data_IF_761201377175
#
_entry.id   IF_761201377175
#
_cell.length_a   1.000
_cell.length_b   1.000
_cell.length_c   1.000
_cell.angle_alpha   90.00
_cell.angle_beta   90.00
_cell.angle_gamma   90.00
#
_symmetry.space_group_name_H-M   'P 1'
#
loop_
_entity.id
_entity.type
_entity.pdbx_description
1 polymer ?
#
# COMPACT_ATOMS: atom_id res chain seq x y z
N UNK A 1 -13.28 -21.64 -14.54
CA UNK A 1 -12.32 -20.04 -14.28
C UNK A 1 -12.45 -20.11 -12.84
N UNK A 2 -11.08 -19.90 -12.43
CA UNK A 2 -10.72 -19.98 -10.93
C UNK A 2 -10.23 -18.80 -10.64
N UNK A 3 -11.32 -17.93 -10.50
CA UNK A 3 -11.08 -16.41 -10.18
C UNK A 3 -10.08 -16.48 -8.70
N UNK A 4 -9.13 -17.11 -8.99
CA UNK A 4 -7.97 -16.21 -7.72
C UNK A 4 -8.39 -14.61 -6.85
N UNK A 5 -9.35 -15.15 -5.54
CA UNK A 5 -9.54 -14.36 -4.68
C UNK A 5 -8.52 -13.25 -4.26
N UNK A 6 -8.06 -12.45 -5.57
CA UNK A 6 -6.88 -11.69 -5.62
C UNK A 6 -7.96 -9.60 -4.73
N UNK A 7 -7.89 -9.51 -3.76
CA UNK A 7 -8.40 -8.60 -2.94
C UNK A 7 -7.97 -7.41 -4.04
N UNK A 8 -8.81 -5.89 -4.19
CA UNK A 8 -9.09 -5.28 -4.80
C UNK A 8 -7.93 -4.25 -4.00
N UNK A 9 -7.16 -3.40 -4.33
CA UNK A 9 -6.24 -2.11 -4.09
C UNK A 9 -7.33 -1.56 -2.30
N UNK A 10 -8.76 -1.17 -3.28
CA UNK A 10 -9.81 -0.49 -2.26
C UNK A 10 -10.26 -1.48 -0.80
N UNK A 11 -9.69 -3.34 -1.01
CA UNK A 11 -10.20 -3.70 -0.12
C UNK A 11 -8.67 -3.86 1.20
N UNK A 12 -7.35 -3.62 0.33
CA UNK A 12 -6.32 -3.55 1.52
C UNK A 12 -6.37 -2.07 1.76
N UNK A 13 -7.19 -1.18 0.95
CA UNK A 13 -7.42 -0.17 1.89
C UNK A 13 -8.17 0.20 3.30
N UNK A 14 -9.10 -0.37 2.83
CA UNK A 14 -10.14 -0.53 4.11
C UNK A 14 -9.74 -1.66 4.67
N UNK A 15 -8.88 -2.63 4.60
CA UNK A 15 -8.33 -3.14 5.38
C UNK A 15 -7.36 -2.68 6.73
N UNK A 16 -6.41 -2.09 5.81
CA UNK A 16 -5.44 -1.19 6.91
C UNK A 16 -6.46 -0.26 7.84
N UNK A 17 -7.45 0.65 7.52
CA UNK A 17 -8.28 1.25 8.48
C UNK A 17 -9.37 0.32 9.64
N UNK A 18 -9.16 -0.70 8.94
CA UNK A 18 -9.82 -1.98 10.07
C UNK A 18 -9.04 -2.90 11.53
N UNK A 19 -7.40 -2.10 10.59
CA UNK A 19 -6.40 -2.24 11.43
C UNK A 19 -5.93 -1.32 12.08
N UNK A 20 -6.44 -0.23 12.38
CA UNK A 20 -6.24 1.02 13.02
C UNK A 20 -5.60 0.71 13.78
N UNK A 21 -4.44 1.33 14.44
CA UNK A 21 -3.67 1.46 15.84
C UNK A 21 -3.21 -0.08 16.56
N UNK A 22 -3.30 -1.03 15.10
CA UNK A 22 -2.72 -2.59 15.58
C UNK A 22 -1.14 -2.51 14.83
N UNK A 23 -0.53 -2.43 16.35
CA UNK A 23 0.70 -2.62 16.29
C UNK A 23 1.50 -4.03 15.94
N UNK A 24 0.72 -4.90 16.61
CA UNK A 24 0.88 -6.48 16.45
C UNK A 24 0.74 -7.20 15.31
N UNK A 25 1.31 -8.03 15.11
CA UNK A 25 0.92 -9.17 13.59
C UNK A 25 2.14 -8.38 12.71
N UNK A 26 1.47 -9.44 11.54
CA UNK A 26 2.62 -9.30 10.47
C UNK A 26 1.35 -8.48 8.67
N UNK A 27 2.46 -7.48 8.20
CA UNK A 27 1.32 -7.22 6.71
C UNK A 27 2.10 -7.35 5.42
N UNK A 28 1.56 -7.37 4.66
CA UNK A 28 2.10 -7.72 3.24
C UNK A 28 2.46 -6.76 3.17
N UNK A 29 3.59 -6.92 1.71
CA UNK A 29 4.02 -5.61 0.59
C UNK A 29 2.34 -4.83 0.15
N UNK A 30 1.89 -5.71 -0.09
CA UNK A 30 0.62 -5.39 -0.69
C UNK A 30 -0.38 -4.20 0.22
N UNK A 31 -0.46 -4.86 1.17
CA UNK A 31 -1.23 -3.60 2.28
C UNK A 31 -0.85 -2.90 2.50
N UNK A 32 0.68 -2.72 2.75
CA UNK A 32 0.85 -1.58 2.89
C UNK A 32 1.20 -0.83 1.78
N UNK A 33 1.44 -1.02 0.27
CA UNK A 33 1.71 0.07 -0.78
C UNK A 33 0.10 0.07 -1.29
N UNK A 34 -0.56 -0.70 -0.84
CA UNK A 34 -2.08 0.14 -1.69
C UNK A 34 -2.50 1.54 -0.30
N UNK A 35 -2.33 1.26 0.71
CA UNK A 35 -2.75 2.25 1.91
C UNK A 35 -1.70 3.70 1.61
N UNK A 36 -1.02 3.11 1.36
CA UNK A 36 -0.20 4.30 0.87
C UNK A 36 0.04 4.99 -0.38
N UNK A 37 -0.93 4.38 -1.37
CA UNK A 37 -1.10 4.84 -2.73
C UNK A 37 -2.41 5.58 -2.54
N UNK A 38 -3.42 4.71 -1.96
CA UNK A 38 -4.43 5.52 -2.00
C UNK A 38 -4.74 7.06 -0.39
N UNK A 39 -3.83 6.79 0.37
CA UNK A 39 -3.69 7.61 0.93
C UNK A 39 -3.13 8.87 0.51
N UNK A 40 -1.76 9.09 -0.57
CA UNK A 40 -1.59 10.04 -1.18
C UNK A 40 -2.48 10.98 -1.67
N UNK A 41 -3.45 10.86 -2.41
CA UNK A 41 -4.16 12.00 -3.05
C UNK A 41 -5.20 12.83 -2.40
N UNK A 42 -5.85 11.88 -1.33
CA UNK A 42 -6.47 12.65 -0.09
C UNK A 42 -5.92 13.51 0.27
N UNK A 43 -4.73 13.09 1.20
CA UNK A 43 -3.86 13.49 2.07
C UNK A 43 -3.40 14.86 1.39
N UNK A 44 -2.98 14.70 0.22
CA UNK A 44 -2.13 16.04 -0.98
C UNK A 44 -3.57 16.72 -1.46
N UNK A 45 -4.23 16.21 -1.59
CA UNK A 45 -5.82 17.21 -1.38
C UNK A 45 -5.88 17.60 -0.62
N UNK A 46 -6.52 17.76 0.69
CA UNK A 46 -6.52 18.18 2.26
C UNK A 46 -5.50 19.25 2.34
N UNK A 47 -4.50 18.87 2.32
CA UNK A 47 -3.14 20.05 3.10
C UNK A 47 -3.13 20.65 1.50
N UNK A 48 -3.43 20.83 0.22
CA UNK A 48 -3.29 21.99 -0.80
C UNK A 48 -4.53 22.77 -0.24
N UNK A 49 -5.84 21.76 -0.06
CA UNK A 49 -7.05 22.85 0.28
C UNK A 49 -6.92 23.88 1.47
N UNK A 50 -5.95 23.23 1.94
CA UNK A 50 -5.77 23.72 3.70
C UNK A 50 -4.66 24.98 3.72
N UNK A 51 -3.67 25.32 2.60
CA UNK A 51 -2.47 25.68 2.15
C UNK A 51 -2.82 26.94 1.23
N UNK A 52 -4.40 26.63 0.19
CA UNK A 52 -4.90 27.15 -0.41
C UNK A 52 -5.49 28.61 0.20
N UNK A 53 -6.23 28.29 0.88
CA UNK A 53 -7.25 28.99 1.69
C UNK A 53 -6.57 30.03 2.81
N UNK A 54 -5.65 29.41 3.31
CA UNK A 54 -4.42 30.22 3.73
C UNK A 54 -3.67 31.42 3.15
N UNK A 55 -3.81 31.32 2.43
CA UNK A 55 -2.78 31.84 0.49
C UNK A 55 -4.12 32.81 0.88
N UNK A 56 -5.39 32.63 0.41
CA UNK A 56 -6.46 33.27 -0.04
C UNK A 56 -6.37 34.63 1.23
N UNK A 57 -6.44 34.20 2.28
CA UNK A 57 -6.72 34.89 3.79
C UNK A 57 -5.67 36.09 3.86
N UNK A 58 -4.01 35.52 3.86
CA UNK A 58 -3.13 36.30 3.16
C UNK A 58 -3.56 37.60 2.49
N UNK A 59 -4.07 37.34 0.90
CA UNK A 59 -4.29 38.16 0.16
C UNK A 59 -5.81 39.07 0.46
N UNK A 60 -6.74 38.79 1.63
CA UNK A 60 -7.34 39.86 1.49
C UNK A 60 -7.47 40.80 1.74
N UNK A 61 -8.35 41.82 1.14
CA UNK A 61 -8.06 43.14 1.87
C UNK A 61 -8.23 43.16 3.43
N UNK A 62 -7.59 43.55 4.17
CA UNK A 62 -7.03 44.01 5.37
C UNK A 62 -8.73 44.83 6.03
N UNK A 63 -9.37 44.45 6.95
CA UNK A 63 -10.81 45.32 7.45
C UNK A 63 -11.77 44.42 6.86
N UNK A 64 -11.82 43.98 5.99
CA UNK A 64 -12.83 43.48 5.15
C UNK A 64 -13.91 42.20 5.83
N UNK A 65 -15.27 41.92 5.06
CA UNK A 65 -16.19 40.91 6.08
C UNK A 65 -14.96 39.95 4.81
N UNK A 66 -14.98 39.76 3.67
CA UNK A 66 -14.05 38.82 3.26
C UNK A 66 -12.88 38.34 3.88
N UNK A 67 -12.05 38.88 4.28
CA UNK A 67 -11.22 38.64 5.46
C UNK A 67 -11.56 37.94 6.64
N UNK A 68 -12.54 38.13 7.07
CA UNK A 68 -13.29 37.48 8.45
C UNK A 68 -13.58 36.12 7.58
N UNK A 69 -14.69 35.79 6.55
CA UNK A 69 -14.53 34.84 5.75
C UNK A 69 -13.79 33.85 5.56
N UNK A 70 -12.45 33.96 5.16
CA UNK A 70 -11.00 33.47 4.38
C UNK A 70 -10.19 32.80 5.72
N UNK A 71 -10.59 33.64 7.18
CA UNK A 71 -9.84 33.14 8.52
C UNK A 71 -10.77 31.97 9.12
N UNK A 72 -11.98 32.04 8.74
CA UNK A 72 -12.87 31.41 9.40
C UNK A 72 -12.43 29.67 8.29
N UNK A 73 -12.58 30.31 7.61
CA UNK A 73 -12.90 28.90 6.26
C UNK A 73 -11.05 28.31 6.47
N UNK A 74 -10.02 29.04 6.30
CA UNK A 74 -8.43 28.65 6.52
C UNK A 74 -8.45 27.89 8.04
N UNK A 75 -9.38 28.28 9.28
CA UNK A 75 -9.09 27.62 10.67
C UNK A 75 -9.97 26.42 10.56
N UNK A 76 -11.55 26.41 9.85
CA UNK A 76 -12.09 24.85 9.64
C UNK A 76 -11.20 23.95 8.92
N UNK A 77 -10.52 24.82 8.13
CA UNK A 77 -9.95 23.51 6.87
C UNK A 77 -8.50 22.64 7.34
N UNK A 78 -7.48 23.80 8.47
CA UNK A 78 -6.58 23.33 9.14
C UNK A 78 -7.18 22.51 10.25
N UNK A 79 -8.25 22.40 10.99
CA UNK A 79 -8.51 21.01 12.01
C UNK A 79 -9.25 20.14 11.60
N UNK A 80 -9.81 20.36 10.23
CA UNK A 80 -10.13 19.14 9.36
C UNK A 80 -9.34 18.11 8.79
N UNK A 81 -8.02 19.00 8.64
CA UNK A 81 -6.79 18.00 7.42
C UNK A 81 -6.17 17.87 9.21
N UNK A 82 -5.58 18.64 10.24
CA UNK A 82 -5.40 17.87 11.08
C UNK A 82 -5.60 16.78 11.65
N UNK A 83 -7.09 16.35 12.03
CA UNK A 83 -7.79 15.18 12.07
C UNK A 83 -7.22 13.80 11.19
N UNK A 84 -7.36 14.26 9.74
CA UNK A 84 -7.10 13.23 8.64
C UNK A 84 -5.94 13.30 8.73
N UNK A 85 -5.15 13.78 8.70
CA UNK A 85 -2.81 13.81 8.96
C UNK A 85 -3.45 12.81 10.21
N UNK A 86 -3.15 12.97 11.87
CA UNK A 86 -3.05 12.23 12.93
C UNK A 86 -3.61 10.68 12.18
N UNK A 87 -5.10 10.54 11.58
CA UNK A 87 -5.45 9.22 11.83
C UNK A 87 -4.64 8.56 10.31
N UNK A 88 -4.16 8.85 9.72
CA UNK A 88 -3.35 8.35 8.97
C UNK A 88 -2.10 7.99 9.02
N UNK A 89 -1.43 9.38 10.41
CA UNK A 89 0.01 9.29 10.61
C UNK A 89 0.09 7.98 11.28
N UNK A 90 -0.87 7.44 12.65
CA UNK A 90 -1.11 6.38 13.36
C UNK A 90 -1.21 5.15 13.06
N UNK A 91 -2.34 5.06 11.58
CA UNK A 91 -2.46 3.91 10.92
C UNK A 91 -1.33 3.90 10.06
N UNK A 92 -0.42 4.24 9.65
CA UNK A 92 1.02 4.62 9.01
C UNK A 92 1.85 3.78 9.70
N UNK A 93 2.28 4.47 10.99
CA UNK A 93 2.97 3.72 12.14
C UNK A 93 2.59 2.73 12.63
N UNK A 94 1.47 2.44 12.54
CA UNK A 94 1.04 0.50 12.92
C UNK A 94 1.54 -0.14 11.66
N UNK A 95 1.17 0.14 10.39
CA UNK A 95 1.42 -0.54 9.02
C UNK A 95 3.33 -0.95 9.15
N UNK A 96 3.59 0.57 9.07
CA UNK A 96 5.27 0.28 9.19
C UNK A 96 5.79 -0.94 10.23
N UNK A 97 5.27 -0.94 11.46
CA UNK A 97 5.34 -1.42 12.49
C UNK A 97 5.57 -3.18 12.35
N UNK A 98 4.21 -3.29 11.64
CA UNK A 98 3.63 -5.04 11.09
C UNK A 98 4.47 -5.35 9.50
N UNK A 99 4.49 -4.54 9.12
CA UNK A 99 6.02 -4.34 7.89
C UNK A 99 6.99 -4.76 8.33
N UNK A 100 7.50 -4.20 9.22
CA UNK A 100 8.82 -4.39 9.76
C UNK A 100 8.97 -6.00 10.76
N UNK A 101 7.70 -6.32 11.22
CA UNK A 101 7.49 -7.74 11.40
C UNK A 101 8.00 -8.57 10.47
N UNK A 102 6.87 -8.32 9.37
CA UNK A 102 6.58 -9.58 8.53
C UNK A 102 8.48 -10.09 8.17
N UNK A 103 9.62 -8.76 7.75
CA UNK A 103 10.42 -8.64 7.52
C UNK A 103 11.86 -9.03 8.76
N UNK A 104 11.37 -9.30 10.08
CA UNK A 104 11.98 -10.34 11.01
C UNK A 104 12.93 -8.65 11.93
N UNK A 105 12.75 -7.54 11.83
CA UNK A 105 12.84 -6.38 12.15
C UNK A 105 11.69 -5.95 13.69
N UNK A 106 11.72 -5.42 14.71
CA UNK A 106 10.97 -4.68 15.62
C UNK A 106 10.70 -3.79 15.08
N UNK A 107 9.42 -3.22 15.39
CA UNK A 107 8.74 -1.73 14.85
C UNK A 107 9.28 -0.72 15.20
N UNK A 108 10.04 -0.94 16.01
CA UNK A 108 10.76 0.37 16.33
C UNK A 108 11.94 0.94 15.88
N UNK A 109 11.95 0.34 15.15
CA UNK A 109 13.50 0.80 13.90
C UNK A 109 12.82 1.85 13.10
N UNK A 110 11.77 2.03 12.98
CA UNK A 110 11.19 3.21 12.15
C UNK A 110 11.39 4.99 12.41
N UNK A 111 11.49 4.34 14.16
CA UNK A 111 11.89 6.06 15.04
C UNK A 111 13.54 6.29 14.46
N UNK A 112 14.56 5.75 14.03
CA UNK A 112 15.41 6.29 13.40
C UNK A 112 15.10 7.50 12.16
N UNK A 113 15.33 6.73 11.12
CA UNK A 113 14.46 8.25 10.02
C UNK A 113 13.01 8.64 10.87
N UNK A 114 12.73 8.88 11.89
CA UNK A 114 11.48 9.75 11.91
C UNK A 114 12.74 11.01 13.06
N UNK A 115 13.52 10.30 13.74
CA UNK A 115 13.89 11.84 14.55
C UNK A 115 15.06 12.16 13.51
N UNK A 116 15.66 11.60 12.73
CA UNK A 116 16.55 12.30 11.77
C UNK A 116 15.99 13.24 11.02
N UNK A 117 14.79 13.04 10.45
CA UNK A 117 13.60 13.56 9.71
C UNK A 117 13.77 15.47 10.66
N UNK A 118 13.10 14.79 12.09
CA UNK A 118 13.46 15.73 12.49
C UNK A 118 14.25 17.27 12.85
N UNK A 119 15.80 16.20 12.96
CA UNK A 119 16.70 16.91 12.97
C UNK A 119 16.85 17.51 11.98
N UNK A 120 16.38 17.13 10.79
CA UNK A 120 17.02 17.89 9.15
C UNK A 120 16.37 19.18 9.24
N UNK A 121 14.89 19.07 9.52
CA UNK A 121 13.81 19.83 9.47
C UNK A 121 14.23 20.79 10.26
N UNK A 122 14.34 20.80 11.69
CA UNK A 122 15.04 21.99 12.48
C UNK A 122 16.24 22.46 11.97
N UNK A 123 17.16 21.72 11.65
CA UNK A 123 18.69 22.20 10.56
C UNK A 123 18.38 23.02 9.67
N UNK A 124 17.33 22.80 8.88
CA UNK A 124 17.07 23.80 7.73
C UNK A 124 16.36 24.70 7.87
N UNK A 125 15.52 25.18 9.28
CA UNK A 125 14.58 26.23 9.57
C UNK A 125 15.97 27.27 10.25
N UNK A 126 17.07 26.54 10.79
CA UNK A 126 17.96 27.16 11.29
C UNK A 126 18.74 28.20 10.28
N UNK A 127 19.18 27.03 9.36
CA UNK A 127 19.49 27.61 8.01
C UNK A 127 18.89 29.06 7.27
N UNK A 128 17.85 28.42 7.10
CA UNK A 128 16.36 29.70 6.08
C UNK A 128 16.75 31.00 7.89
N UNK A 129 16.74 31.04 8.67
CA UNK A 129 16.96 32.13 9.40
C UNK A 129 17.98 32.53 9.09
N UNK A 130 19.31 32.14 9.23
CA UNK A 130 20.74 32.60 9.04
C UNK A 130 20.61 33.09 7.74
N UNK A 131 19.72 32.94 6.53
CA UNK A 131 19.90 33.37 5.32
C UNK A 131 19.37 34.47 5.21
N UNK A 132 17.88 34.55 5.87
CA UNK A 132 16.88 35.76 6.44
C UNK A 132 17.57 37.35 6.81
N UNK A 133 18.32 36.48 7.65
CA UNK A 133 18.93 38.19 8.68
C UNK A 133 20.28 38.19 8.25
N UNK A 134 21.10 37.27 7.23
CA UNK A 134 22.08 37.58 7.45
C UNK A 134 23.59 37.76 8.91
N UNK A 135 23.08 36.44 9.58
CA UNK A 135 23.91 36.14 10.72
C UNK A 135 24.81 35.55 10.39
N UNK A 136 26.16 35.56 11.25
CA UNK A 136 27.35 35.11 11.23
C UNK A 136 27.57 33.37 11.22
N UNK A 137 26.51 32.97 11.74
CA UNK A 137 26.11 31.15 11.84
C UNK A 137 25.85 30.69 10.71
N UNK A 138 25.78 31.20 9.99
CA UNK A 138 25.27 30.60 8.38
C UNK A 138 26.17 29.37 8.18
N UNK A 139 27.16 29.76 8.08
CA UNK A 139 28.49 27.93 8.28
C UNK A 139 28.23 27.12 9.14
N UNK A 140 27.35 27.16 10.24
CA UNK A 140 27.31 26.42 11.27
C UNK A 140 26.00 26.08 11.16
N UNK A 141 24.98 26.77 10.48
CA UNK A 141 23.87 25.54 10.77
C UNK A 141 23.65 24.80 9.34
N UNK A 142 24.40 25.10 8.09
CA UNK A 142 24.81 24.62 6.92
C UNK A 142 25.54 23.36 7.27
N UNK A 143 26.14 23.51 8.23
CA UNK A 143 27.45 22.39 8.16
C UNK A 143 26.26 21.33 9.13
N UNK A 144 25.89 21.96 9.88
CA UNK A 144 24.64 20.88 11.27
C UNK A 144 23.36 20.46 9.83
N UNK A 145 23.01 21.07 8.99
CA UNK A 145 21.96 20.27 7.63
C UNK A 145 22.57 19.12 7.24
N UNK A 146 24.26 19.52 6.73
CA UNK A 146 24.72 18.06 6.13
C UNK A 146 24.90 17.00 7.06
N UNK A 147 25.09 17.81 8.63
CA UNK A 147 25.59 16.49 9.25
C UNK A 147 24.06 15.59 9.66
N UNK A 148 22.59 16.47 9.51
CA UNK A 148 21.37 15.56 9.70
C UNK A 148 21.12 15.05 8.54
N UNK A 149 21.03 15.54 7.57
CA UNK A 149 21.05 15.03 6.29
C UNK A 149 21.07 13.84 5.74
N UNK A 150 22.16 13.62 5.28
CA UNK A 150 23.18 12.62 4.70
C UNK A 150 22.29 11.13 5.67
N UNK A 151 22.75 10.74 7.10
CA UNK A 151 22.45 10.11 7.58
C UNK A 151 21.14 9.97 7.54
N UNK A 152 19.83 11.05 7.58
CA UNK A 152 18.37 10.89 7.34
C UNK A 152 18.49 9.86 5.81
N UNK A 153 18.97 10.36 4.54
CA UNK A 153 18.83 9.83 3.01
C UNK A 153 19.38 8.45 3.54
N UNK A 154 20.54 8.07 4.21
CA UNK A 154 20.87 6.58 4.16
C UNK A 154 19.44 5.96 5.06
N UNK A 155 19.42 6.37 6.29
CA UNK A 155 18.51 5.95 6.98
C UNK A 155 16.91 5.38 6.22
N UNK A 156 16.64 6.49 5.42
CA UNK A 156 15.24 6.53 4.81
C UNK A 156 15.85 5.66 3.75
N UNK A 157 16.49 5.65 2.79
CA UNK A 157 16.70 4.51 1.61
C UNK A 157 16.85 3.22 2.34
N UNK A 158 17.48 2.99 3.64
CA UNK A 158 17.24 1.57 4.26
C UNK A 158 16.14 0.99 5.22
N UNK A 159 15.06 1.97 5.29
CA UNK A 159 13.81 1.94 5.82
C UNK A 159 13.08 0.88 4.35
N UNK A 160 13.12 1.70 3.52
CA UNK A 160 12.50 1.38 2.04
C UNK A 160 12.57 0.50 1.68
N UNK A 161 13.84 0.12 1.22
CA UNK A 161 14.12 -0.99 1.24
C UNK A 161 13.70 -2.63 1.99
N UNK A 162 13.51 -2.54 3.02
CA UNK A 162 13.01 -2.88 4.00
C UNK A 162 11.60 -3.01 4.18
N UNK A 163 10.39 -2.09 3.38
CA UNK A 163 9.39 -1.72 2.79
C UNK A 163 8.83 -2.96 2.10
N UNK A 164 9.95 -2.66 0.51
CA UNK A 164 9.97 -3.28 -0.38
C UNK A 164 10.84 -4.51 -0.49
N UNK A 165 10.78 -5.09 0.43
CA UNK A 165 11.28 -6.59 0.34
C UNK A 165 10.42 -7.52 0.37
N UNK A 166 10.46 -8.83 0.00
CA UNK A 166 9.36 -9.65 0.27
C UNK A 166 9.03 -10.09 1.27
N UNK A 167 7.51 -10.55 1.51
CA UNK A 167 6.97 -11.09 2.94
C UNK A 167 7.82 -12.53 3.10
N UNK A 168 8.58 -12.47 4.51
CA UNK A 168 8.67 -13.93 5.24
C UNK A 168 7.65 -15.16 4.89
N UNK A 169 8.25 -16.13 4.36
CA UNK A 169 7.22 -17.23 4.05
C UNK A 169 6.97 -18.31 5.16
N UNK A 170 7.66 -18.10 6.26
CA UNK A 170 7.78 -18.89 7.50
C UNK A 170 7.26 -18.23 8.72
N UNK A 171 6.84 -18.81 9.67
CA UNK A 171 5.98 -18.15 10.80
C UNK A 171 7.18 -17.85 11.50
N UNK A 172 7.21 -16.40 11.66
CA UNK A 172 8.24 -15.88 12.63
C UNK A 172 7.99 -15.87 13.77
N UNK A 173 8.37 -14.80 14.75
CA UNK A 173 8.35 -14.34 16.56
C UNK A 173 7.46 -13.53 16.55
N UNK A 174 6.74 -12.54 15.60
CA UNK A 174 5.82 -11.52 15.41
C UNK A 174 4.35 -12.29 14.76
N UNK A 175 4.33 -13.27 14.50
CA UNK A 175 3.08 -14.27 14.32
C UNK A 175 3.54 -14.86 12.68
N UNK A 176 2.05 -15.95 12.66
CA UNK A 176 1.73 -16.62 11.63
C UNK A 176 1.79 -15.91 10.19
N UNK A 177 2.25 -16.68 9.13
CA UNK A 177 2.56 -15.87 7.65
C UNK A 177 0.92 -14.98 7.64
N UNK A 178 1.10 -13.99 7.24
CA UNK A 178 -0.52 -13.26 7.18
C UNK A 178 -1.37 -14.01 5.96
N UNK A 179 -2.19 -13.87 6.52
CA UNK A 179 -3.53 -14.99 6.29
C UNK A 179 -4.33 -14.78 4.63
N UNK A 180 -3.63 -13.54 4.22
CA UNK A 180 -3.73 -13.55 2.55
C UNK A 180 -2.67 -14.42 1.68
N UNK A 181 -1.47 -14.25 1.89
CA UNK A 181 -0.59 -15.47 1.47
C UNK A 181 -1.10 -16.81 1.87
N UNK A 182 -1.41 -17.19 3.27
CA UNK A 182 -1.58 -18.47 3.45
C UNK A 182 -2.76 -18.88 2.43
N UNK A 183 -3.65 -18.10 2.10
CA UNK A 183 -4.95 -18.60 1.11
C UNK A 183 -4.44 -18.52 -0.35
N UNK A 184 -3.31 -17.61 -0.61
CA UNK A 184 -2.86 -17.91 -2.17
C UNK A 184 -1.60 -19.15 -1.85
N UNK A 185 -1.21 -19.25 -1.00
CA UNK A 185 -0.27 -20.63 -0.98
C UNK A 185 -0.92 -21.98 -1.35
N UNK A 186 -2.11 -21.86 -0.56
CA UNK A 186 -2.98 -23.07 -0.28
C UNK A 186 -3.92 -23.34 -2.01
N UNK A 187 -4.45 -21.95 -2.37
CA UNK A 187 -4.51 -22.20 -3.68
C UNK A 187 -3.85 -22.33 -4.86
N UNK A 188 -2.60 -21.85 -4.83
CA UNK A 188 -1.76 -22.09 -5.85
C UNK A 188 -1.27 -23.50 -6.02
N UNK A 189 -1.04 -24.31 -4.29
CA UNK A 189 -0.58 -25.65 -3.91
C UNK A 189 -1.77 -26.62 -4.88
N UNK A 190 -3.14 -25.92 -4.78
CA UNK A 190 -4.20 -27.04 -5.01
C UNK A 190 -4.14 -26.74 -6.93
N UNK A 191 -4.35 -25.67 -7.51
CA UNK A 191 -4.34 -25.77 -8.34
C UNK A 191 -3.29 -26.51 -8.88
N UNK A 192 -1.99 -26.26 -9.01
CA UNK A 192 -0.53 -27.07 -9.59
C UNK A 192 -1.07 -28.93 -8.95
N UNK A 193 -1.25 -29.12 -7.97
CA UNK A 193 -1.88 -30.44 -7.50
C UNK A 193 -2.72 -30.71 -8.51
N UNK A 194 -3.90 -30.03 -8.54
CA UNK A 194 -4.53 -30.49 -9.44
C UNK A 194 -4.65 -30.47 -10.99
N UNK A 195 -4.10 -30.00 -11.59
CA UNK A 195 -3.18 -29.83 -12.76
C UNK A 195 -2.34 -30.86 -13.07
N UNK A 196 -1.42 -31.48 -11.99
CA UNK A 196 -0.70 -32.56 -11.95
C UNK A 196 -1.67 -33.90 -11.73
N UNK A 197 -2.42 -33.74 -11.38
CA UNK A 197 -3.11 -34.95 -10.98
C UNK A 197 -4.15 -35.01 -12.50
N UNK A 198 -4.60 -33.62 -12.95
CA UNK A 198 -5.31 -33.91 -14.84
C UNK A 198 -4.30 -34.28 -15.81
N UNK A 199 -3.41 -34.13 -15.32
CA UNK A 199 -2.16 -34.29 -16.37
C UNK A 199 -2.09 -35.67 -15.91
N UNK A 200 -2.19 -36.22 -15.07
CA UNK A 200 -1.83 -37.64 -14.39
C UNK A 200 -2.65 -38.60 -15.00
N UNK A 201 -3.77 -38.36 -15.30
CA UNK A 201 -5.33 -38.96 -15.11
C UNK A 201 -5.93 -39.15 -16.23
N UNK A 202 -5.14 -38.38 -17.42
CA UNK A 202 -5.63 -37.92 -18.79
C UNK A 202 -4.59 -38.30 -20.00
N UNK A 203 -4.61 -39.54 -20.18
CA UNK A 203 -3.31 -39.87 -21.17
C UNK A 203 -4.36 -39.96 -22.24
N UNK A 204 -4.98 -38.81 -22.68
CA UNK A 204 -6.03 -38.87 -24.14
C UNK A 204 -5.18 -38.65 -25.07
N UNK A 205 -5.02 -39.04 -26.23
CA UNK A 205 -4.18 -39.34 -27.47
C UNK A 205 -4.87 -37.80 -27.91
N UNK A 206 -4.28 -36.61 -28.43
CA UNK A 206 -4.45 -35.60 -28.93
C UNK A 206 -5.87 -35.47 -29.79
N UNK A 207 -6.16 -36.39 -30.60
CA UNK A 207 -6.62 -36.90 -31.50
C UNK A 207 -8.31 -37.02 -30.97
N UNK A 208 -8.15 -37.93 -29.91
CA UNK A 208 -9.75 -37.47 -29.13
C UNK A 208 -10.32 -36.69 -28.42
N UNK A 209 -9.36 -35.40 -28.04
CA UNK A 209 -9.57 -34.10 -27.56
C UNK A 209 -10.02 -33.37 -28.55
N UNK A 210 -9.70 -33.23 -29.94
CA UNK A 210 -10.14 -32.77 -30.80
C UNK A 210 -11.41 -32.95 -31.34
N UNK A 211 -11.30 -34.18 -31.00
CA UNK A 211 -12.98 -34.97 -31.56
C UNK A 211 -14.03 -34.33 -30.49
N UNK A 212 -13.84 -34.19 -28.80
CA UNK A 212 -14.70 -33.93 -28.11
C UNK A 212 -14.89 -32.11 -27.81
N UNK A 213 -14.00 -31.27 -28.46
CA UNK A 213 -13.95 -30.26 -29.04
C UNK A 213 -15.01 -29.83 -30.41
N UNK A 214 -14.83 -30.92 -31.31
CA UNK A 214 -15.71 -30.44 -32.62
C UNK A 214 -17.16 -31.04 -32.15
N UNK A 215 -17.39 -32.18 -31.26
CA UNK A 215 -18.93 -32.64 -30.84
C UNK A 215 -19.03 -31.66 -30.05
N UNK A 216 -18.93 -30.52 -29.10
CA UNK A 216 -19.15 -29.63 -28.65
C UNK A 216 -19.59 -28.36 -29.15
N UNK A 217 -18.71 -28.08 -30.62
CA UNK A 217 -19.45 -27.15 -31.64
C UNK A 217 -20.42 -27.66 -32.42
N UNK A 218 -20.45 -28.54 -32.70
CA UNK A 218 -21.84 -29.06 -33.00
C UNK A 218 -23.09 -29.19 -32.39
N UNK A 219 -23.01 -29.31 -31.02
CA UNK A 219 -23.71 -29.86 -30.08
C UNK A 219 -24.28 -28.32 -29.85
N UNK A 220 -23.58 -26.98 -29.68
CA UNK A 220 -23.75 -25.56 -29.56
C UNK A 220 -24.48 -25.20 -30.97
N UNK A 221 -24.60 -25.47 -32.10
CA UNK A 221 -24.78 -25.59 -33.39
C UNK A 221 -26.15 -25.92 -33.65
N UNK A 222 -26.46 -26.55 -32.42
CA UNK A 222 -28.08 -27.09 -32.10
C UNK A 222 -28.35 -28.58 -33.01
N UNK A 223 -27.34 -29.26 -33.44
CA UNK A 223 -26.92 -30.36 -34.58
C UNK A 223 -27.22 -31.35 -33.95
N UNK A 224 -26.01 -31.87 -32.66
CA UNK A 224 -26.43 -32.75 -31.58
C UNK A 224 -27.30 -32.21 -29.97
N UNK A 225 -28.30 -33.28 -29.88
CA UNK A 225 -28.75 -33.43 -28.54
C UNK A 225 -27.75 -33.00 -27.62
N UNK A 226 -28.32 -32.40 -26.10
CA UNK A 226 -27.11 -32.79 -25.03
C UNK A 226 -27.15 -34.14 -24.70
N UNK A 227 -28.11 -35.36 -24.57
CA UNK A 227 -28.04 -36.54 -24.59
C UNK A 227 -27.01 -37.04 -25.65
N UNK A 228 -27.06 -36.93 -26.76
CA UNK A 228 -26.34 -37.36 -27.91
C UNK A 228 -24.67 -37.07 -27.81
N UNK A 229 -24.48 -36.09 -27.32
CA UNK A 229 -23.24 -35.53 -27.02
C UNK A 229 -22.27 -36.11 -25.71
N UNK A 230 -23.19 -36.38 -24.45
CA UNK A 230 -22.75 -37.26 -23.50
C UNK A 230 -22.26 -38.63 -23.68
N UNK A 231 -23.08 -39.30 -24.50
CA UNK A 231 -23.14 -40.62 -25.25
C UNK A 231 -21.56 -40.95 -25.97
N UNK A 232 -21.26 -39.76 -26.91
CA UNK A 232 -19.88 -39.56 -27.96
C UNK A 232 -19.36 -39.17 -26.87
N UNK A 233 -19.13 -38.46 -26.04
CA UNK A 233 -18.18 -37.97 -25.32
C UNK A 233 -17.71 -39.11 -24.25
N UNK A 234 -18.95 -40.29 -24.03
CA UNK A 234 -18.41 -41.01 -22.71
C UNK A 234 -17.58 -42.27 -23.95
N UNK A 235 -18.14 -42.24 -25.35
CA UNK A 235 -17.30 -43.53 -25.96
C UNK A 235 -15.62 -43.12 -26.60
N UNK A 236 -15.64 -42.05 -26.29
CA UNK A 236 -14.12 -41.12 -26.14
C UNK A 236 -13.15 -40.85 -25.51
N UNK A 237 -13.61 -41.16 -23.98
CA UNK A 237 -13.05 -41.04 -22.86
C UNK A 237 -13.00 -42.69 -22.17
#
# INVERSE_FOLDING_TARGET
MNTILRLTGREYYALAFLKYAKFSGRSTRSEYWYFVLFSLLPLFAINFLTFFAEYLEESAPQNSHAEIVFLVTSLILFFVSTIVNIGTFITLTALVSRRLHDVGYSGWWQIIPNMLVILAEISCYLLYSSLKHGSPSFSLSFVLLLFTAIPFLVSFVWILVLLCTASDLETNRFGEVPSMIAVFENENFQSASFQRQAKNSFDLTSDNLELIVQLSELRDKGILTEAEFQQKKSELL
#
